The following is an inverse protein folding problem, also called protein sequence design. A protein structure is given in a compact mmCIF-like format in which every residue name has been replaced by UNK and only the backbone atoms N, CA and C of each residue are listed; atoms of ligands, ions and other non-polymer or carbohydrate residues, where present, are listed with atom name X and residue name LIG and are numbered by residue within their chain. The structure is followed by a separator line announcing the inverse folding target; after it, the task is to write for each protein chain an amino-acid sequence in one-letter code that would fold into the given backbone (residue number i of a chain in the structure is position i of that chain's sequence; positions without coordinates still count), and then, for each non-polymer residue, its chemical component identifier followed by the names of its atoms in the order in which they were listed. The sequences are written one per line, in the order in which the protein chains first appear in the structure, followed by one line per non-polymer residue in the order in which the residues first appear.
data_IF_953430593852
#
_entry.id   IF_953430593852
#
_cell.length_a   1.000
_cell.length_b   1.000
_cell.length_c   1.000
_cell.angle_alpha   90.00
_cell.angle_beta   90.00
_cell.angle_gamma   90.00
#
_symmetry.space_group_name_H-M   'P 1'
#
loop_
_entity.id
_entity.type
_entity.pdbx_description
1 polymer ?
#
# COMPACT_ATOMS: atom_id res chain seq x y z
N UNK A 1 16.80 -2.97 -8.32
CA UNK A 1 18.26 -2.70 -8.48
C UNK A 1 19.13 -3.65 -9.52
N UNK A 2 18.63 -4.84 -9.52
CA UNK A 2 19.90 -5.79 -9.76
C UNK A 2 19.57 -5.90 -11.45
N UNK A 3 18.42 -6.41 -11.94
CA UNK A 3 17.98 -5.85 -13.44
C UNK A 3 19.19 -4.79 -13.88
N UNK A 4 19.00 -3.07 -13.52
CA UNK A 4 19.15 -2.56 -14.16
C UNK A 4 20.36 -2.69 -14.40
N UNK A 5 21.36 -2.82 -12.96
CA UNK A 5 22.89 -3.27 -12.29
C UNK A 5 23.29 -3.94 -13.84
N UNK A 6 22.71 -5.12 -14.48
CA UNK A 6 23.13 -5.81 -15.04
C UNK A 6 23.09 -5.80 -16.46
N UNK A 7 21.63 -4.46 -16.98
CA UNK A 7 21.79 -4.12 -18.17
C UNK A 7 22.65 -2.72 -18.56
N UNK A 8 23.35 -2.21 -17.36
CA UNK A 8 24.24 -1.19 -16.91
C UNK A 8 25.31 -2.00 -17.33
N UNK A 9 25.82 -2.60 -16.90
CA UNK A 9 27.17 -3.58 -17.25
C UNK A 9 27.09 -4.07 -18.52
N UNK A 10 25.82 -4.46 -18.97
CA UNK A 10 26.36 -5.44 -20.72
C UNK A 10 25.99 -3.73 -21.60
N UNK A 11 25.46 -3.27 -21.50
CA UNK A 11 25.77 -1.71 -22.17
C UNK A 11 26.81 -1.49 -21.81
N UNK A 12 28.13 -1.08 -20.86
CA UNK A 12 29.12 -0.36 -21.25
C UNK A 12 29.96 -1.55 -21.54
N UNK A 13 29.93 -3.23 -21.41
CA UNK A 13 30.45 -3.69 -22.45
C UNK A 13 30.06 -3.68 -24.22
N UNK A 14 29.43 -3.18 -24.59
CA UNK A 14 28.76 -2.77 -25.75
C UNK A 14 28.25 -4.45 -26.84
N UNK A 15 27.54 -5.50 -25.56
CA UNK A 15 26.82 -6.67 -25.37
C UNK A 15 25.82 -6.70 -25.93
N UNK A 16 25.24 -5.20 -25.41
CA UNK A 16 24.01 -4.98 -26.01
C UNK A 16 23.99 -3.59 -26.09
N UNK A 17 22.89 -3.31 -27.22
CA UNK A 17 22.50 -1.83 -28.19
C UNK A 17 20.80 -1.80 -27.60
N UNK A 18 20.45 -1.08 -26.46
CA UNK A 18 19.04 -0.87 -26.14
C UNK A 18 18.60 0.19 -25.23
N UNK A 19 17.52 0.94 -25.33
CA UNK A 19 17.68 2.01 -24.34
C UNK A 19 17.25 1.13 -22.97
N UNK A 20 17.80 2.00 -21.91
CA UNK A 20 17.59 1.45 -20.52
C UNK A 20 16.48 2.60 -19.73
N UNK A 21 15.68 2.44 -19.63
CA UNK A 21 14.57 3.11 -18.44
C UNK A 21 14.28 2.53 -17.21
N UNK A 22 14.72 3.68 -16.09
CA UNK A 22 14.63 2.73 -15.14
C UNK A 22 13.32 3.51 -13.87
N UNK A 23 12.17 2.85 -14.04
CA UNK A 23 11.12 3.20 -12.98
C UNK A 23 11.90 2.81 -11.57
N UNK A 24 11.79 3.72 -10.87
CA UNK A 24 11.65 3.37 -9.17
C UNK A 24 10.69 3.49 -8.46
N UNK A 25 9.99 2.22 -8.37
CA UNK A 25 8.87 2.28 -7.71
C UNK A 25 8.69 2.43 -6.48
N UNK A 26 9.48 3.14 -5.89
CA UNK A 26 9.54 3.65 -4.07
C UNK A 26 9.53 5.06 -4.00
N UNK A 27 8.82 5.87 -3.18
CA UNK A 27 9.04 6.89 -2.47
C UNK A 27 9.92 8.20 -1.94
N UNK A 28 11.25 6.82 -1.91
CA UNK A 28 12.76 7.31 -1.84
C UNK A 28 13.64 6.57 -3.14
N UNK A 29 14.87 7.40 -3.23
CA UNK A 29 15.49 6.69 -4.55
C UNK A 29 16.75 6.15 -3.43
N UNK A 30 17.19 4.95 -3.52
CA UNK A 30 18.08 4.51 -2.62
C UNK A 30 18.87 4.17 -3.95
N UNK A 31 20.88 4.63 -3.48
CA UNK A 31 21.68 4.51 -4.18
C UNK A 31 21.95 3.75 -5.21
N UNK A 32 21.80 2.29 -4.39
CA UNK A 32 21.00 1.17 -5.21
C UNK A 32 20.73 1.23 -6.78
N UNK A 33 19.79 1.91 -6.78
CA UNK A 33 19.13 1.89 -8.33
C UNK A 33 20.06 2.97 -9.21
N UNK A 34 20.91 3.66 -8.65
CA UNK A 34 21.92 4.62 -9.48
C UNK A 34 22.78 4.23 -10.51
N UNK A 35 22.73 3.64 -11.36
CA UNK A 35 23.70 3.12 -12.37
C UNK A 35 24.21 3.86 -13.48
N UNK A 36 25.30 3.77 -14.13
CA UNK A 36 25.43 4.35 -15.42
C UNK A 36 25.18 4.14 -16.40
N UNK A 37 25.21 4.31 -17.94
CA UNK A 37 24.47 3.88 -18.79
C UNK A 37 22.99 3.81 -18.83
N UNK A 38 22.32 4.13 -18.00
CA UNK A 38 20.61 4.49 -17.37
C UNK A 38 20.37 5.43 -18.65
N UNK A 39 19.31 5.69 -20.10
CA UNK A 39 19.24 6.55 -20.54
C UNK A 39 17.78 7.89 -19.96
N UNK A 40 17.15 7.01 -19.01
CA UNK A 40 16.31 7.65 -18.22
C UNK A 40 16.23 7.28 -16.44
N UNK A 41 15.52 8.04 -15.76
CA UNK A 41 14.92 7.86 -14.22
C UNK A 41 13.43 8.30 -14.38
N UNK A 42 12.38 7.71 -14.23
CA UNK A 42 11.26 8.00 -13.68
C UNK A 42 10.85 7.83 -12.32
N UNK A 43 10.55 8.80 -12.01
CA UNK A 43 10.57 9.02 -10.30
C UNK A 43 9.05 9.15 -9.73
N UNK A 44 8.54 8.76 -8.74
CA UNK A 44 7.12 8.36 -7.92
C UNK A 44 6.80 9.94 -7.97
N UNK A 45 7.80 10.84 -7.63
CA UNK A 45 7.49 12.51 -7.13
C UNK A 45 8.63 13.40 -7.04
N UNK A 46 8.37 14.67 -7.60
CA UNK A 46 9.28 16.01 -7.83
C UNK A 46 10.65 15.59 -6.69
N UNK A 47 10.21 15.72 -5.75
CA UNK A 47 11.38 15.98 -5.11
C UNK A 47 12.19 15.03 -5.01
N UNK A 48 12.00 13.83 -4.92
CA UNK A 48 13.37 12.80 -5.12
C UNK A 48 13.95 13.43 -6.50
N UNK A 49 14.08 14.23 -7.31
CA UNK A 49 14.52 14.63 -8.07
C UNK A 49 16.46 15.15 -8.08
N UNK A 50 15.91 15.98 -6.27
CA UNK A 50 16.80 16.86 -5.83
C UNK A 50 18.06 15.59 -5.54
N UNK A 51 17.81 14.64 -4.75
CA UNK A 51 18.57 13.99 -4.33
C UNK A 51 19.30 13.18 -5.25
N UNK A 52 18.37 12.55 -6.25
CA UNK A 52 19.37 12.37 -7.60
C UNK A 52 20.40 13.33 -8.07
N UNK A 53 20.09 14.33 -8.22
CA UNK A 53 20.63 15.55 -8.61
C UNK A 53 21.94 15.60 -7.91
N UNK A 54 21.74 15.99 -6.64
CA UNK A 54 22.58 16.90 -5.08
C UNK A 54 23.38 15.89 -4.22
N UNK A 55 22.83 14.30 -4.56
CA UNK A 55 23.23 13.71 -3.71
C UNK A 55 24.25 12.22 -4.47
N UNK A 56 23.55 12.00 -5.75
CA UNK A 56 23.90 10.91 -6.37
C UNK A 56 24.73 11.01 -7.83
N UNK A 57 24.70 12.78 -8.16
CA UNK A 57 25.07 13.46 -9.46
C UNK A 57 24.61 12.90 -10.51
N UNK A 58 23.18 12.56 -11.03
CA UNK A 58 22.73 12.11 -11.80
C UNK A 58 22.00 13.28 -12.75
N UNK A 59 22.08 13.39 -13.97
CA UNK A 59 22.42 14.48 -14.82
C UNK A 59 20.39 15.04 -14.73
N UNK A 60 20.42 15.88 -14.89
CA UNK A 60 18.57 16.19 -14.81
C UNK A 60 17.95 16.22 -15.75
N UNK A 61 18.62 16.16 -17.09
CA UNK A 61 18.29 15.80 -18.38
C UNK A 61 17.56 14.52 -18.55
N UNK A 62 18.06 13.28 -17.57
CA UNK A 62 17.68 12.51 -17.60
C UNK A 62 16.77 11.92 -16.61
N UNK A 63 16.13 12.31 -16.16
CA UNK A 63 15.13 12.58 -14.75
C UNK A 63 13.92 13.07 -15.29
N UNK A 64 12.97 11.53 -14.95
CA UNK A 64 11.31 12.16 -15.36
C UNK A 64 10.53 11.96 -14.12
N UNK A 65 10.19 12.77 -13.26
CA UNK A 65 9.04 12.81 -12.11
C UNK A 65 7.99 12.38 -12.57
N UNK A 66 7.47 11.38 -13.05
CA UNK A 66 5.88 11.07 -13.97
C UNK A 66 5.52 10.54 -12.91
N UNK A 67 5.42 9.98 -12.13
CA UNK A 67 4.47 9.14 -11.12
C UNK A 67 5.14 7.70 -11.04
N UNK A 68 4.61 6.60 -10.35
CA UNK A 68 4.78 5.27 -10.72
C UNK A 68 3.40 4.91 -11.48
N UNK A 69 3.51 4.09 -12.41
CA UNK A 69 2.07 3.92 -13.47
C UNK A 69 1.52 2.60 -12.81
N UNK A 70 -0.05 3.57 -12.67
CA UNK A 70 -0.51 2.26 -11.64
C UNK A 70 -2.43 1.55 -13.72
N UNK A 71 -2.98 0.78 -12.64
CA UNK A 71 -3.84 0.90 -13.92
C UNK A 71 -5.30 1.83 -13.77
N UNK A 72 -5.91 2.47 -14.92
CA UNK A 72 -6.51 3.76 -14.89
C UNK A 72 -8.36 3.20 -13.82
N UNK A 73 -8.01 1.81 -13.67
CA UNK A 73 -9.18 1.18 -12.62
C UNK A 73 -9.10 2.11 -11.15
N UNK A 74 -7.90 2.01 -10.61
CA UNK A 74 -7.76 2.46 -9.82
C UNK A 74 -8.15 4.07 -9.60
N UNK A 75 -8.46 4.74 -10.73
CA UNK A 75 -8.51 6.56 -10.88
C UNK A 75 -10.16 6.50 -11.31
N UNK A 76 -10.61 5.50 -11.86
CA UNK A 76 -11.60 5.42 -12.46
C UNK A 76 -13.19 5.75 -11.89
N UNK A 77 -13.89 6.55 -12.04
CA UNK A 77 -15.32 6.56 -11.52
C UNK A 77 -16.06 5.04 -10.90
N UNK A 78 -16.26 4.75 -9.54
CA UNK A 78 -17.09 3.85 -9.18
C UNK A 78 -18.51 4.05 -8.84
N UNK A 79 -19.26 2.93 -8.36
CA UNK A 79 -20.25 3.03 -7.87
C UNK A 79 -20.27 2.26 -6.34
N UNK A 80 -19.88 3.00 -5.45
CA UNK A 80 -19.23 2.51 -3.66
C UNK A 80 -20.76 1.41 -3.53
N UNK A 81 -22.10 1.47 -4.15
CA UNK A 81 -23.15 0.75 -3.68
C UNK A 81 -23.35 -0.59 -4.49
N UNK A 82 -23.19 -0.12 -5.71
CA UNK A 82 -23.38 -1.52 -6.70
C UNK A 82 -22.05 -2.28 -6.30
N UNK A 83 -20.86 -1.88 -5.75
CA UNK A 83 -19.86 -2.80 -5.45
C UNK A 83 -20.31 -3.66 -4.04
N UNK A 84 -20.30 -3.03 -3.26
CA UNK A 84 -21.14 -3.18 -1.71
C UNK A 84 -21.94 -4.39 -1.54
N UNK A 85 -23.16 -4.15 -2.64
CA UNK A 85 -24.37 -4.95 -3.25
C UNK A 85 -23.64 -6.46 -3.84
N UNK A 86 -22.93 -6.43 -4.72
CA UNK A 86 -22.52 -7.37 -5.13
C UNK A 86 -21.17 -8.46 -4.44
N UNK A 87 -20.66 -7.37 -3.58
CA UNK A 87 -19.73 -7.63 -2.46
C UNK A 87 -20.50 -8.74 -1.28
N UNK A 88 -21.98 -8.39 -0.82
CA UNK A 88 -22.16 -8.65 0.76
C UNK A 88 -22.00 -7.61 1.39
N UNK A 89 -21.78 -6.67 1.49
CA UNK A 89 -21.18 -5.10 2.29
C UNK A 89 -22.52 -4.39 2.43
N UNK A 90 -22.38 -3.69 3.81
CA UNK A 90 -23.04 -2.43 3.89
C UNK A 90 -22.53 -1.03 3.00
N UNK A 91 -23.11 -0.50 2.41
CA UNK A 91 -22.51 0.99 2.01
C UNK A 91 -22.46 2.01 3.20
N UNK A 92 -22.96 1.57 4.33
CA UNK A 92 -23.01 2.66 5.10
C UNK A 92 -22.59 2.23 6.59
N UNK A 93 -21.97 1.02 6.10
CA UNK A 93 -20.53 0.93 7.70
C UNK A 93 -19.59 0.98 7.46
N UNK A 94 -19.05 1.47 8.84
CA UNK A 94 -17.13 1.65 8.15
C UNK A 94 -16.99 0.46 7.98
N UNK A 95 -16.12 1.02 7.02
CA UNK A 95 -14.98 -0.41 6.38
C UNK A 95 -13.35 -0.42 6.72
N UNK A 96 -12.90 -1.34 7.07
CA UNK A 96 -11.50 -1.09 7.12
C UNK A 96 -10.87 -2.50 6.04
N UNK A 97 -9.87 -2.83 5.14
CA UNK A 97 -9.09 -2.86 4.87
C UNK A 97 -8.24 -3.71 4.86
N UNK A 98 -7.94 -4.79 5.34
CA UNK A 98 -6.63 -5.92 6.19
C UNK A 98 -5.92 -6.09 4.89
N UNK A 99 -4.91 -5.88 4.13
CA UNK A 99 -4.16 -6.36 3.38
C UNK A 99 -3.04 -7.26 4.17
N UNK A 100 -3.42 -8.37 4.63
CA UNK A 100 -2.79 -9.47 5.51
C UNK A 100 -1.29 -10.10 4.79
N UNK A 101 -1.31 -10.23 3.59
CA UNK A 101 -0.83 -11.29 2.67
C UNK A 101 1.05 -11.14 3.34
N UNK A 102 1.47 -9.86 3.14
CA UNK A 102 2.50 -9.56 3.83
C UNK A 102 2.98 -9.16 5.50
N UNK A 103 2.17 -9.61 6.18
CA UNK A 103 2.37 -9.74 7.68
C UNK A 103 2.59 -10.84 8.14
N UNK A 104 2.91 -10.90 9.16
CA UNK A 104 3.12 -12.22 9.93
C UNK A 104 2.03 -13.05 10.72
N UNK A 105 2.09 -14.30 10.17
CA UNK A 105 0.66 -15.11 10.72
C UNK A 105 0.12 -14.78 11.65
N UNK A 106 0.60 -14.65 12.86
CA UNK A 106 0.95 -14.63 14.49
C UNK A 106 0.25 -13.37 14.37
N UNK A 107 0.95 -12.10 14.03
CA UNK A 107 0.78 -10.96 14.45
C UNK A 107 -1.08 -9.99 13.66
N UNK A 108 -0.93 -10.88 12.61
CA UNK A 108 -2.62 -10.39 11.59
C UNK A 108 -3.25 -11.21 12.86
N UNK A 109 -3.46 -12.32 13.45
CA UNK A 109 -4.81 -12.92 14.19
C UNK A 109 -5.21 -11.98 14.97
N UNK A 110 -3.95 -11.99 15.71
CA UNK A 110 -4.03 -10.79 17.22
C UNK A 110 -4.83 -9.78 17.56
N UNK A 111 -4.15 -9.27 16.07
CA UNK A 111 -4.26 -8.00 15.27
C UNK A 111 -6.04 -7.52 15.12
N UNK A 112 -6.30 -8.63 14.22
CA UNK A 112 -8.22 -9.14 13.86
C UNK A 112 -8.66 -8.91 14.85
N UNK A 113 -8.37 -10.09 15.74
CA UNK A 113 -9.12 -10.50 17.03
C UNK A 113 -9.62 -9.05 17.70
N UNK A 114 -8.27 -8.50 17.88
CA UNK A 114 -8.53 -7.00 18.87
C UNK A 114 -9.32 -6.02 18.24
N UNK A 115 -9.57 -5.70 17.02
CA UNK A 115 -10.04 -4.72 16.09
C UNK A 115 -11.41 -5.17 16.19
N UNK A 116 -12.25 -6.42 15.82
CA UNK A 116 -13.42 -7.24 16.07
C UNK A 116 -14.02 -6.87 17.55
N UNK A 117 -13.30 -7.28 18.46
CA UNK A 117 -13.33 -7.16 20.10
C UNK A 117 -13.65 -5.54 20.64
N UNK A 118 -13.18 -4.53 19.38
CA UNK A 118 -13.26 -2.88 19.71
C UNK A 118 -14.11 -2.43 19.11
N UNK A 119 -14.40 -3.02 17.86
CA UNK A 119 -15.13 -2.33 16.85
C UNK A 119 -16.05 -3.27 16.21
N UNK A 120 -17.14 -3.97 17.11
CA UNK A 120 -17.78 -5.12 15.87
C UNK A 120 -18.47 -4.48 15.43
N UNK A 121 -18.97 -3.09 14.78
CA UNK A 121 -20.01 -2.32 14.46
C UNK A 121 -19.85 -2.46 13.15
N UNK A 122 -18.10 -2.36 12.88
CA UNK A 122 -17.66 -1.98 11.57
C UNK A 122 -17.53 -3.58 10.69
N UNK A 123 -17.16 -3.14 9.74
CA UNK A 123 -16.91 -3.92 8.35
C UNK A 123 -15.77 -4.33 7.88
N UNK A 124 -15.15 -5.84 7.92
CA UNK A 124 -13.52 -5.56 7.66
C UNK A 124 -13.43 -6.71 6.74
N UNK A 125 -13.13 -6.35 5.40
CA UNK A 125 -12.31 -7.03 4.23
C UNK A 125 -11.07 -7.60 4.46
N UNK A 126 -10.62 -8.60 4.54
CA UNK A 126 -9.14 -9.36 4.38
C UNK A 126 -8.88 -9.93 3.79
N UNK A 127 -7.72 -9.49 3.20
CA UNK A 127 -7.18 -10.19 1.99
C UNK A 127 -5.95 -10.90 2.47
N UNK A 128 -5.72 -12.38 2.39
CA UNK A 128 -4.89 -13.37 2.51
C UNK A 128 -3.37 -13.18 2.20
N UNK A 129 -4.06 -13.00 0.17
CA UNK A 129 -3.01 -12.97 -0.39
C UNK A 129 -2.79 -14.71 -0.59
N UNK A 130 -2.10 -15.46 -1.63
CA UNK A 130 -1.79 -16.82 -1.67
C UNK A 130 -1.26 -17.61 -0.76
N UNK A 131 -1.62 -16.87 1.06
CA UNK A 131 -1.52 -17.61 2.13
C UNK A 131 -2.29 -18.37 2.54
N UNK A 132 -2.40 -19.68 2.35
CA UNK A 132 -3.67 -20.50 2.59
C UNK A 132 -3.50 -20.58 3.79
N UNK A 133 -2.45 -20.87 5.27
CA UNK A 133 -2.26 -21.05 6.21
C UNK A 133 -2.77 -19.60 6.64
N UNK A 134 -2.94 -18.36 6.42
CA UNK A 134 -3.49 -17.35 7.24
C UNK A 134 -5.01 -17.23 7.13
N UNK A 135 -5.21 -17.60 5.98
CA UNK A 135 -6.92 -18.09 5.37
C UNK A 135 -7.82 -18.71 6.57
N UNK A 136 -6.83 -19.81 6.35
CA UNK A 136 -7.69 -20.84 7.73
C UNK A 136 -7.76 -20.52 8.87
N UNK A 137 -6.86 -19.69 9.22
CA UNK A 137 -6.14 -19.26 10.61
C UNK A 137 -7.58 -18.26 10.84
N UNK A 138 -7.34 -17.34 10.05
CA UNK A 138 -8.17 -16.06 10.17
C UNK A 138 -9.67 -16.10 9.97
N UNK A 139 -10.46 -17.31 9.33
CA UNK A 139 -11.69 -18.03 9.11
C UNK A 139 -11.99 -18.62 10.64
N UNK A 140 -11.29 -19.55 11.34
CA UNK A 140 -11.45 -19.83 12.78
C UNK A 140 -11.69 -18.84 13.73
N UNK A 141 -10.68 -17.46 13.36
CA UNK A 141 -10.90 -16.71 14.23
C UNK A 141 -12.18 -15.61 14.23
N UNK A 142 -12.25 -15.87 12.68
CA UNK A 142 -13.84 -14.98 12.46
C UNK A 142 -15.02 -15.78 12.83
N UNK A 143 -15.02 -16.95 13.16
CA UNK A 143 -15.90 -18.07 13.91
C UNK A 143 -16.22 -17.61 15.56
N UNK A 144 -14.61 -17.68 15.82
CA UNK A 144 -14.45 -17.61 17.55
C UNK A 144 -14.97 -16.05 18.23
N UNK A 145 -15.00 -14.81 17.00
CA UNK A 145 -15.08 -13.64 17.49
C UNK A 145 -16.91 -13.45 16.68
N UNK A 146 -17.63 -14.47 16.69
CA UNK A 146 -18.71 -13.98 16.12
C UNK A 146 -18.93 -12.73 14.83
N UNK A 147 -17.93 -12.58 14.41
CA UNK A 147 -17.77 -11.39 12.85
C UNK A 147 -18.32 -12.11 11.48
N UNK A 148 -18.66 -13.03 11.40
CA UNK A 148 -18.74 -13.50 9.80
C UNK A 148 -19.62 -13.03 8.99
N UNK A 149 -20.35 -11.92 9.75
CA UNK A 149 -21.74 -11.33 8.85
C UNK A 149 -20.97 -9.90 8.93
N UNK A 150 -19.97 -9.68 9.66
CA UNK A 150 -19.45 -8.28 9.82
C UNK A 150 -17.82 -8.78 8.98
N UNK A 151 -17.29 -9.31 8.42
CA UNK A 151 -15.85 -9.83 7.90
C UNK A 151 -16.08 -10.52 6.30
N UNK A 152 -15.33 -10.32 5.29
CA UNK A 152 -14.93 -10.43 4.03
C UNK A 152 -13.98 -11.30 4.02
N UNK A 153 -13.92 -12.31 4.47
CA UNK A 153 -12.20 -12.82 3.83
C UNK A 153 -11.94 -13.51 2.86
N UNK A 154 -11.05 -12.80 2.14
CA UNK A 154 -10.67 -13.56 0.88
C UNK A 154 -9.28 -13.76 0.56
N UNK A 155 -8.78 -14.59 -0.14
CA UNK A 155 -7.77 -15.19 -0.47
C UNK A 155 -7.07 -14.77 -1.43
N UNK A 156 -7.44 -14.68 -2.89
CA UNK A 156 -6.35 -13.82 -3.74
C UNK A 156 -7.52 -13.51 -4.83
N UNK A 157 -7.21 -11.71 -4.68
CA UNK A 157 -8.40 -11.17 -5.29
C UNK A 157 -7.38 -10.59 -6.66
N UNK A 158 -8.31 -10.33 -7.63
CA UNK A 158 -7.73 -9.38 -9.27
C UNK A 158 -8.30 -8.33 -9.17
N UNK A 159 -9.32 -7.55 -8.56
CA UNK A 159 -10.36 -6.43 -8.89
C UNK A 159 -10.16 -5.95 -7.07
N UNK A 160 -8.96 -5.79 -6.72
CA UNK A 160 -8.07 -5.25 -5.72
C UNK A 160 -8.57 -3.60 -5.05
N UNK A 161 -8.65 -2.97 -6.32
CA UNK A 161 -9.29 -1.68 -6.68
C UNK A 161 -11.15 -1.47 -6.40
N UNK A 162 -11.75 -2.29 -6.53
CA UNK A 162 -13.06 -2.27 -5.89
C UNK A 162 -13.09 -2.61 -4.04
N UNK A 163 -12.46 -2.82 -4.01
CA UNK A 163 -12.05 -3.24 -2.26
C UNK A 163 -11.56 -1.96 -1.73
N UNK A 164 -10.74 -1.40 -2.22
CA UNK A 164 -9.76 -0.25 -1.96
C UNK A 164 -11.18 1.01 -2.21
N UNK A 165 -11.66 1.53 -3.37
CA UNK A 165 -12.65 2.12 -3.48
C UNK A 165 -14.12 2.11 -2.79
N UNK A 166 -14.14 0.87 -1.93
CA UNK A 166 -15.54 0.97 -1.12
C UNK A 166 -15.01 1.19 0.62
N UNK A 167 -13.58 1.16 0.68
CA UNK A 167 -13.20 1.10 2.09
C UNK A 167 -12.86 2.37 2.30
N UNK A 168 -12.75 2.83 3.87
CA UNK A 168 -12.53 4.06 4.72
C UNK A 168 -11.26 4.36 4.92
N UNK A 169 -10.38 3.06 5.40
CA UNK A 169 -8.92 2.79 5.43
C UNK A 169 -8.54 1.55 5.47
N UNK A 170 -7.37 1.85 4.63
CA UNK A 170 -6.13 0.64 4.75
C UNK A 170 -5.30 -0.07 5.83
N UNK A 171 -4.86 -0.92 6.17
CA UNK A 171 -3.86 -1.09 7.22
C UNK A 171 -3.27 -2.17 6.23
N UNK A 172 -2.05 -2.18 6.16
CA UNK A 172 -1.14 -2.93 5.26
C UNK A 172 0.47 -2.27 5.72
N UNK A 173 1.55 -3.04 4.56
CA UNK A 173 2.98 -2.14 4.92
C UNK A 173 2.67 -1.19 3.97
N UNK A 174 3.51 -0.66 3.74
CA UNK A 174 3.75 1.33 2.99
C UNK A 174 4.83 0.35 1.48
N UNK A 175 4.32 -0.68 1.00
CA UNK A 175 5.09 -1.24 -0.36
C UNK A 175 4.57 -0.02 -1.44
N UNK A 176 5.51 0.53 -2.21
CA UNK A 176 5.74 1.66 -2.83
C UNK A 176 4.11 1.35 -4.16
N UNK A 177 4.26 0.23 -4.64
CA UNK A 177 3.09 0.20 -5.74
C UNK A 177 1.48 0.20 -4.62
N UNK A 178 1.45 -0.85 -3.66
CA UNK A 178 -0.16 -0.42 -3.02
C UNK A 178 -0.33 1.17 -1.74
N UNK A 179 1.25 1.94 -1.54
CA UNK A 179 1.09 2.82 -1.26
C UNK A 179 0.84 4.06 -2.76
N UNK A 180 0.86 4.00 -4.04
CA UNK A 180 0.28 4.21 -5.14
C UNK A 180 -0.94 3.78 -5.08
N UNK A 181 -1.50 2.65 -5.07
CA UNK A 181 -2.49 2.43 -5.29
C UNK A 181 -3.84 3.15 -4.15
N UNK A 182 -3.51 3.21 -3.26
CA UNK A 182 -4.14 3.63 -1.59
C UNK A 182 -4.16 5.59 -2.19
N UNK A 183 -3.38 5.85 -2.48
CA UNK A 183 -3.56 7.45 -3.17
C UNK A 183 -4.10 7.97 -4.19
N UNK A 184 -4.32 7.28 -5.16
CA UNK A 184 -5.14 6.80 -6.43
C UNK A 184 -6.37 7.09 -6.05
N UNK A 185 -6.56 5.86 -5.06
CA UNK A 185 -8.19 5.74 -4.60
C UNK A 185 -8.53 6.64 -3.49
N UNK A 186 -7.83 7.24 -3.14
CA UNK A 186 -7.94 8.48 -1.93
C UNK A 186 -8.14 7.81 -0.53
N UNK A 187 -7.52 6.67 -0.36
CA UNK A 187 -8.05 5.86 0.19
C UNK A 187 -6.40 5.80 2.23
N UNK A 188 -7.12 6.33 3.29
CA UNK A 188 -6.07 6.76 3.99
C UNK A 188 -5.50 5.52 4.57
N UNK A 189 -4.38 5.36 4.93
CA UNK A 189 -3.84 4.62 5.02
C UNK A 189 -2.95 4.18 6.63
N UNK A 190 -2.98 3.04 7.36
CA UNK A 190 -2.98 2.58 8.55
C UNK A 190 -1.37 1.80 8.52
N UNK A 191 -0.15 1.92 8.47
CA UNK A 191 0.69 1.15 8.48
C UNK A 191 1.18 0.72 9.89
N UNK A 192 0.53 -0.93 9.56
CA UNK A 192 1.41 -2.12 10.53
C UNK A 192 2.34 -2.02 10.81
N UNK A 193 3.71 -2.27 10.08
CA UNK A 193 5.14 -2.15 10.01
C UNK A 193 5.49 -1.64 8.90
N UNK A 194 6.96 -1.58 8.96
CA UNK A 194 7.84 -0.91 7.83
C UNK A 194 8.89 -1.64 7.95
N UNK A 195 9.65 -2.70 6.74
CA UNK A 195 10.77 -2.73 7.35
C UNK A 195 12.06 -1.76 6.87
N UNK A 196 13.10 -1.81 7.60
CA UNK A 196 14.48 -0.69 7.36
C UNK A 196 14.78 -1.17 5.57
N UNK A 197 14.48 0.62 5.20
CA UNK A 197 15.01 0.74 3.87
C UNK A 197 14.00 1.48 3.35
N UNK A 198 13.80 0.96 2.02
CA UNK A 198 12.67 1.12 1.23
C UNK A 198 10.92 1.03 1.57
N UNK A 199 10.41 0.05 2.38
CA UNK A 199 9.34 0.55 3.31
C UNK A 199 9.39 1.40 4.45
N UNK A 200 10.60 2.06 5.30
CA UNK A 200 10.61 2.77 5.52
C UNK A 200 10.24 3.97 5.32
N UNK A 201 11.05 4.66 3.71
CA UNK A 201 11.34 5.47 3.02
C UNK A 201 9.80 5.86 2.76
N UNK A 202 9.15 4.99 2.26
CA UNK A 202 7.71 4.99 2.29
C UNK A 202 7.11 5.34 3.05
N UNK A 203 7.01 4.85 4.16
CA UNK A 203 6.22 5.32 5.37
C UNK A 203 6.35 6.56 5.88
N UNK A 204 7.64 7.00 5.52
CA UNK A 204 8.02 8.56 6.17
C UNK A 204 7.19 9.59 4.87
N UNK A 205 7.43 9.64 3.69
CA UNK A 205 7.04 9.76 3.10
C UNK A 205 5.24 9.96 2.92
N UNK A 206 4.90 9.57 3.54
CA UNK A 206 3.02 8.96 3.14
C UNK A 206 2.57 9.55 5.25
N UNK A 207 3.43 9.69 5.86
CA UNK A 207 3.51 10.61 7.08
C UNK A 207 3.38 11.87 7.45
N UNK A 208 4.56 12.28 6.17
CA UNK A 208 4.87 13.71 5.99
C UNK A 208 3.66 14.22 5.18
N UNK A 209 3.18 13.76 4.19
CA UNK A 209 2.20 14.10 3.29
C UNK A 209 0.63 14.06 4.49
N UNK A 210 0.86 13.57 5.28
CA UNK A 210 -0.63 13.07 6.03
C UNK A 210 -1.60 12.21 5.54
N UNK A 211 -0.87 11.61 5.05
CA UNK A 211 -2.36 10.53 4.03
C UNK A 211 -2.01 9.01 5.00
N UNK A 212 -0.88 8.92 6.32
CA UNK A 212 -1.02 7.92 6.99
C UNK A 212 -0.68 7.91 8.22
N UNK A 213 -1.04 6.89 9.10
CA UNK A 213 -0.65 6.81 10.30
C UNK A 213 0.64 5.70 10.91
N UNK A 214 1.09 5.55 11.38
CA UNK A 214 1.95 4.73 12.20
C UNK A 214 1.49 3.90 13.33
N UNK A 215 0.85 2.86 13.34
CA UNK A 215 0.13 2.14 14.27
C UNK A 215 1.10 1.60 15.07
N UNK A 216 1.12 1.64 16.71
CA UNK A 216 1.40 1.17 17.88
C UNK A 216 1.37 -0.31 17.99
N UNK A 217 2.24 -0.69 18.57
CA UNK A 217 2.29 -2.58 18.48
C UNK A 217 1.10 -2.43 19.77
N UNK A 218 1.10 -1.82 20.65
CA UNK A 218 0.00 -2.43 21.46
C UNK A 218 -1.46 -1.58 21.63
N UNK A 219 -1.27 -0.21 21.14
CA UNK A 219 -2.64 0.28 21.29
C UNK A 219 -3.06 0.37 19.36
N UNK A 220 -2.75 -0.33 18.56
CA UNK A 220 -2.92 -0.75 17.19
C UNK A 220 -4.20 -0.56 16.79
N UNK A 221 -4.61 -1.16 17.58
CA UNK A 221 -6.55 -1.74 17.26
C UNK A 221 -7.20 -0.19 17.88
N UNK A 222 -6.68 0.27 18.85
CA UNK A 222 -7.78 1.52 19.52
C UNK A 222 -7.26 2.58 18.27
N UNK A 223 -6.06 2.85 18.05
CA UNK A 223 -5.76 3.92 17.19
C UNK A 223 -6.86 3.78 15.79
N UNK A 224 -6.78 2.97 15.35
CA UNK A 224 -7.60 2.61 14.28
C UNK A 224 -8.96 2.62 14.64
N UNK A 225 -9.67 2.27 15.37
CA UNK A 225 -10.78 2.56 16.19
C UNK A 225 -11.27 4.18 15.77
N UNK A 226 -10.46 4.80 16.87
CA UNK A 226 -10.10 6.47 17.20
C UNK A 226 -9.69 6.88 15.59
N UNK A 227 -9.27 6.65 15.15
CA UNK A 227 -9.38 7.18 13.57
C UNK A 227 -10.51 7.28 12.70
N UNK A 228 -11.09 5.90 12.48
CA UNK A 228 -12.41 5.76 12.14
C UNK A 228 -13.67 6.51 12.47
N UNK A 229 -13.59 6.85 14.09
CA UNK A 229 -14.82 7.25 14.08
C UNK A 229 -14.24 9.10 14.17
N UNK A 230 -13.44 9.54 13.68
CA UNK A 230 -12.92 10.75 13.62
C UNK A 230 -13.22 11.70 12.34
N UNK A 231 -14.01 11.75 11.49
CA UNK A 231 -14.42 11.66 10.26
C UNK A 231 -13.61 12.91 9.85
N UNK A 232 -13.46 14.01 10.39
CA UNK A 232 -12.67 15.23 9.98
C UNK A 232 -11.41 15.03 9.28
N UNK A 233 -10.74 14.06 10.67
CA UNK A 233 -9.46 13.67 10.35
C UNK A 233 -9.01 12.58 9.25
N UNK A 234 -10.16 11.83 9.30
CA UNK A 234 -10.11 10.80 8.31
C UNK A 234 -10.62 11.01 6.91
N UNK A 235 -11.00 12.71 6.39
CA UNK A 235 -11.48 13.28 5.54
C UNK A 235 -9.81 14.16 5.07
N UNK A 236 -9.78 14.87 6.34
CA UNK A 236 -7.91 15.41 5.34
C UNK A 236 -6.84 14.10 5.16
N UNK A 237 -7.00 13.02 5.86
CA UNK A 237 -6.26 12.14 5.17
C UNK A 237 -6.10 11.87 3.52
N UNK A 238 -7.37 12.00 3.28
CA UNK A 238 -7.62 11.76 1.51
C UNK A 238 -7.43 13.03 0.72
N UNK A 239 -7.10 14.26 1.24
CA UNK A 239 -6.58 15.23 0.57
C UNK A 239 -4.85 15.53 0.08
#
# INVERSE_FOLDING_TARGET
PFVTTMVSKLRRQHKIDVKAISLITDYDAHRTYIVPYVDAYVLAEPDMATKLIDEYGVDKSIIYPLGIPIFDRFTEPFDKKAICEREGLDPNKPTILLMAGSFGVTSVLSFYKALAERAPEMQFIVITGRNIKLFANLEKVIEETGMQDNTKLLYFVKNVEDYMHISDLIVTKPGGLTVTESLACSLPMAIYSAFPGQERDNAEFLLNKGAAIMLRKKTGADDIVNLVKDKEKLDEMKE
#
